data_IF_651984492179
#
_entry.id   IF_651984492179
#
_cell.length_a   1.000
_cell.length_b   1.000
_cell.length_c   1.000
_cell.angle_alpha   90.00
_cell.angle_beta   90.00
_cell.angle_gamma   90.00
#
_symmetry.space_group_name_H-M   'P 1'
#
loop_
_entity.id
_entity.type
_entity.pdbx_description
1 polymer ?
#
# COMPACT_ATOMS: atom_id res chain seq x y z
N UNK A 1 7.17 -16.34 15.64
CA UNK A 1 8.56 -15.55 15.67
C UNK A 1 8.34 -14.35 16.41
N UNK A 2 9.27 -13.93 16.59
CA UNK A 2 9.43 -12.87 17.48
C UNK A 2 8.61 -11.62 17.59
N UNK A 3 8.29 -10.75 17.73
CA UNK A 3 7.70 -9.35 17.74
C UNK A 3 8.27 -8.40 16.71
N UNK A 4 9.14 -7.99 16.81
CA UNK A 4 10.42 -7.45 15.86
C UNK A 4 9.80 -8.11 14.53
N UNK A 5 10.39 -9.59 14.13
CA UNK A 5 10.05 -10.38 12.76
C UNK A 5 8.93 -9.68 12.50
N UNK A 6 7.66 -9.95 13.00
CA UNK A 6 6.41 -9.75 12.38
C UNK A 6 5.93 -8.37 11.95
N UNK A 7 6.96 -7.31 12.69
CA UNK A 7 6.60 -5.99 12.07
C UNK A 7 7.39 -5.60 10.93
N UNK A 8 8.65 -6.07 11.29
CA UNK A 8 10.07 -6.18 9.95
C UNK A 8 9.00 -6.56 8.52
N UNK A 9 8.41 -8.03 8.63
CA UNK A 9 7.48 -8.97 7.70
C UNK A 9 6.40 -7.59 7.20
N UNK A 10 5.64 -6.79 8.22
CA UNK A 10 4.50 -5.79 7.63
C UNK A 10 5.38 -4.46 6.74
N UNK A 11 6.26 -4.09 7.37
CA UNK A 11 6.70 -3.31 6.48
C UNK A 11 7.71 -3.51 5.02
N UNK A 12 7.92 -4.72 5.04
CA UNK A 12 8.10 -5.13 3.95
C UNK A 12 7.40 -5.70 2.92
N UNK A 13 6.31 -6.27 3.46
CA UNK A 13 4.80 -5.94 2.19
C UNK A 13 4.32 -4.74 2.09
N UNK A 14 4.15 -3.86 3.13
CA UNK A 14 3.80 -2.23 2.76
C UNK A 14 4.93 -1.63 1.69
N UNK A 15 6.02 -1.89 1.57
CA UNK A 15 7.17 -1.69 0.81
C UNK A 15 6.92 -1.79 -0.38
N UNK A 16 6.94 -3.24 -0.20
CA UNK A 16 6.55 -4.02 -1.91
C UNK A 16 4.73 -3.76 -2.71
N UNK A 17 4.15 -3.96 -1.93
CA UNK A 17 2.78 -3.31 -2.13
C UNK A 17 2.83 -1.68 -3.01
N UNK A 18 3.73 -0.73 -1.69
CA UNK A 18 3.37 0.32 -2.42
C UNK A 18 4.53 0.82 -3.86
N UNK A 19 5.71 0.11 -3.90
CA UNK A 19 6.52 -0.20 -5.32
C UNK A 19 5.43 -0.98 -6.47
N UNK A 20 5.04 -2.04 -5.64
CA UNK A 20 3.92 -2.41 -7.24
C UNK A 20 2.74 -1.41 -7.93
N UNK A 21 2.32 -0.85 -6.37
CA UNK A 21 1.25 0.37 -6.67
C UNK A 21 1.72 1.49 -7.83
N UNK A 22 2.98 1.62 -7.59
CA UNK A 22 3.35 3.01 -8.03
C UNK A 22 3.68 2.80 -9.35
N UNK A 23 4.31 1.49 -9.89
CA UNK A 23 4.13 1.13 -11.42
C UNK A 23 3.09 0.66 -11.87
N UNK A 24 1.95 0.25 -11.28
CA UNK A 24 0.81 -0.03 -11.59
C UNK A 24 -0.41 1.35 -11.43
N UNK A 25 0.40 2.25 -10.85
CA UNK A 25 -0.90 3.38 -11.18
C UNK A 25 -0.79 4.31 -12.34
N UNK A 26 -0.02 4.19 -13.12
CA UNK A 26 -0.40 4.84 -14.04
C UNK A 26 -1.66 4.35 -15.59
N UNK A 27 -1.02 2.99 -15.34
CA UNK A 27 -2.18 2.15 -16.05
C UNK A 27 -3.91 1.53 -15.28
N UNK A 28 -3.73 1.78 -13.95
CA UNK A 28 -4.56 2.21 -13.56
C UNK A 28 -5.86 3.48 -13.92
N UNK A 29 -5.08 4.71 -13.82
CA UNK A 29 -5.49 5.75 -14.39
C UNK A 29 -5.56 5.67 -16.08
N UNK A 30 -4.69 5.08 -16.83
CA UNK A 30 -4.89 5.39 -18.09
C UNK A 30 -6.36 4.22 -18.50
N UNK A 31 -6.89 2.83 -17.90
CA UNK A 31 -8.17 2.53 -18.15
C UNK A 31 -9.33 3.17 -17.03
N UNK A 32 -8.81 4.07 -16.04
CA UNK A 32 -10.22 4.62 -15.03
C UNK A 32 -10.53 5.69 -15.99
N UNK A 33 -10.20 6.72 -16.58
CA UNK A 33 -9.93 8.15 -16.99
C UNK A 33 -9.13 8.32 -18.59
N UNK A 34 -9.78 7.15 -19.78
CA UNK A 34 -9.04 7.73 -21.10
C UNK A 34 -8.88 8.44 -21.29
N UNK A 35 -7.54 8.83 -21.73
CA UNK A 35 -7.29 9.93 -22.56
C UNK A 35 -6.84 11.44 -21.34
N UNK A 36 -6.85 11.06 -20.32
CA UNK A 36 -6.54 11.91 -19.40
C UNK A 36 -4.95 11.43 -19.24
N UNK A 37 -3.83 12.19 -19.41
CA UNK A 37 -2.47 12.00 -19.16
C UNK A 37 -1.46 12.72 -18.46
N UNK A 38 -2.35 13.46 -17.82
CA UNK A 38 -1.53 14.80 -16.55
C UNK A 38 -1.33 14.19 -14.95
N UNK A 39 0.01 14.40 -15.23
CA UNK A 39 1.01 14.03 -14.10
C UNK A 39 0.31 14.45 -12.63
N UNK A 40 -0.18 14.91 -12.49
CA UNK A 40 -1.28 15.72 -11.56
C UNK A 40 -2.16 14.72 -10.92
N UNK A 41 -2.84 14.45 -11.99
CA UNK A 41 -3.84 12.99 -11.72
C UNK A 41 -3.20 11.70 -11.48
N UNK A 42 -2.39 11.15 -11.86
CA UNK A 42 -1.00 10.28 -11.54
C UNK A 42 -1.09 10.48 -9.84
N UNK A 43 -0.59 11.65 -9.76
CA UNK A 43 0.39 11.90 -8.07
C UNK A 43 -0.98 11.24 -7.41
N UNK A 44 -1.86 11.86 -7.67
CA UNK A 44 -3.38 12.12 -6.61
C UNK A 44 -3.73 10.65 -6.37
N UNK A 45 -3.69 10.01 -7.37
CA UNK A 45 -4.03 8.34 -7.62
C UNK A 45 -3.11 7.79 -6.63
N UNK A 46 -1.56 8.00 -6.39
CA UNK A 46 -0.39 7.45 -6.05
C UNK A 46 -1.12 7.94 -3.97
N UNK A 47 -1.00 9.53 -3.98
CA UNK A 47 -1.36 9.38 -2.73
C UNK A 47 -2.53 8.91 -1.75
N UNK A 48 -3.63 8.95 -2.54
CA UNK A 48 -4.89 7.70 -1.84
C UNK A 48 -4.20 6.20 -2.11
N UNK A 49 -4.00 5.66 -3.14
CA UNK A 49 -3.52 4.45 -2.74
C UNK A 49 -2.44 4.27 -1.80
N UNK A 50 -1.79 5.08 -1.89
CA UNK A 50 -0.25 4.61 -0.30
C UNK A 50 -1.37 4.62 1.04
N UNK A 51 -2.10 5.75 0.88
CA UNK A 51 -2.10 5.78 2.36
C UNK A 51 -3.85 4.85 2.52
N UNK A 52 -4.41 4.36 1.52
CA UNK A 52 -5.39 3.32 1.32
C UNK A 52 -4.21 1.76 1.84
N UNK A 53 -3.46 1.20 1.25
CA UNK A 53 -2.54 0.14 1.54
C UNK A 53 -1.92 0.30 2.88
N UNK A 54 -1.43 1.94 3.19
CA UNK A 54 -1.03 1.84 4.52
C UNK A 54 -1.55 1.36 5.65
N UNK A 55 -3.16 2.10 5.57
CA UNK A 55 -4.41 1.66 6.63
C UNK A 55 -4.65 0.15 6.40
N UNK A 56 -4.32 -0.61 5.17
CA UNK A 56 -4.76 -2.26 5.25
C UNK A 56 -3.68 -2.57 5.92
N UNK A 57 -2.23 -2.57 5.73
CA UNK A 57 -1.13 -3.16 6.19
C UNK A 57 -1.51 -2.72 7.53
N UNK A 58 -1.21 -1.38 8.56
CA UNK A 58 -1.07 -1.21 9.84
C UNK A 58 -2.34 -2.05 10.66
N UNK A 59 -3.38 -2.09 10.09
CA UNK A 59 -4.56 -2.81 10.56
C UNK A 59 -4.19 -4.44 10.81
N UNK A 60 -3.82 -4.74 9.60
CA UNK A 60 -3.48 -6.06 9.63
C UNK A 60 -2.12 -6.43 10.64
N UNK A 61 -0.94 -5.69 11.20
CA UNK A 61 -0.42 -5.35 11.78
C UNK A 61 -1.11 -5.55 13.27
N UNK A 62 -2.00 -5.02 13.71
CA UNK A 62 -2.56 -4.66 14.89
C UNK A 62 -3.19 -5.74 15.36
N UNK A 63 -3.85 -6.29 14.14
CA UNK A 63 -4.58 -7.78 14.48
C UNK A 63 -3.66 -9.27 14.68
N UNK A 64 -2.65 -9.02 13.99
CA UNK A 64 -1.49 -9.97 14.13
C UNK A 64 -0.74 -9.87 15.52
N UNK A 65 -1.00 -8.81 15.83
CA UNK A 65 0.60 -8.05 17.40
C UNK A 65 -0.65 -8.80 18.30
N UNK A 66 -1.91 -8.55 18.04
CA UNK A 66 -3.03 -8.95 19.09
C UNK A 66 -3.35 -10.25 19.37
N UNK A 67 -3.35 -11.30 18.19
CA UNK A 67 -3.21 -12.64 18.21
C UNK A 67 -1.95 -13.50 18.66
N UNK A 68 -0.73 -12.61 18.30
CA UNK A 68 0.81 -12.85 18.76
C UNK A 68 0.72 -13.03 20.74
N UNK A 69 -0.13 -11.70 20.92
CA UNK A 69 0.26 -11.34 22.71
C UNK A 69 -0.74 -12.48 23.61
N UNK A 70 -1.95 -13.50 22.94
CA UNK A 70 -2.66 -14.43 23.86
C UNK A 70 -1.97 -15.46 23.25
#
# INVERSE_FOLDING_TARGET
>A
MKRSSLIILHVVIWLTLSLIYFFTSETIIAWLLPGIHEVGAWLMMLIYGWVFIFILVVTSLVITLKRSAQ
#
